data_IF_203175577491
#
_entry.id   IF_203175577491
#
_cell.length_a   1.000
_cell.length_b   1.000
_cell.length_c   1.000
_cell.angle_alpha   90.00
_cell.angle_beta   90.00
_cell.angle_gamma   90.00
#
_symmetry.space_group_name_H-M   'P 1'
#
loop_
_entity.id
_entity.type
_entity.pdbx_description
1 polymer ?
#
# COMPACT_ATOMS: atom_id res chain seq x y z
N UNK A 1 24.36 17.05 -20.69
CA UNK A 1 23.45 15.59 -21.74
C UNK A 1 22.59 15.61 -20.77
N UNK A 2 21.69 15.95 -20.34
CA UNK A 2 20.34 15.55 -19.24
C UNK A 2 20.03 14.38 -20.03
N UNK A 3 20.86 13.22 -18.89
CA UNK A 3 20.07 11.54 -19.20
C UNK A 3 18.77 11.16 -18.42
N UNK A 4 17.93 11.80 -19.77
CA UNK A 4 16.38 11.25 -19.43
C UNK A 4 16.65 9.61 -19.40
N UNK A 5 16.55 9.53 -17.86
CA UNK A 5 15.85 7.82 -17.64
C UNK A 5 14.75 7.52 -18.13
N UNK A 6 14.60 7.09 -19.61
CA UNK A 6 12.90 6.41 -20.31
C UNK A 6 13.25 5.26 -19.16
N UNK A 7 12.56 5.29 -18.39
CA UNK A 7 11.47 4.10 -17.56
C UNK A 7 11.08 3.19 -18.60
N UNK A 8 11.63 1.80 -18.89
CA UNK A 8 11.35 0.84 -20.01
C UNK A 8 9.92 0.82 -19.79
N UNK A 9 9.03 1.13 -20.94
CA UNK A 9 7.74 0.52 -20.64
C UNK A 9 7.18 -0.72 -20.33
N UNK A 10 6.67 -1.20 -19.62
CA UNK A 10 5.84 -2.71 -18.94
C UNK A 10 4.76 -2.57 -19.66
N UNK A 11 4.51 -3.34 -20.52
CA UNK A 11 3.12 -3.90 -21.04
C UNK A 11 2.46 -5.01 -20.29
N UNK A 12 1.21 -4.30 -19.81
CA UNK A 12 0.29 -5.41 -18.86
C UNK A 12 -0.93 -5.85 -20.14
N UNK A 13 -0.92 -7.64 -20.11
CA UNK A 13 -1.75 -8.20 -21.18
C UNK A 13 -2.80 -9.02 -19.41
N UNK A 14 -4.34 -8.82 -20.45
CA UNK A 14 -5.33 -9.26 -19.57
C UNK A 14 -6.74 -10.01 -20.78
N UNK A 15 -6.84 -11.35 -20.25
CA UNK A 15 -8.18 -11.55 -20.65
C UNK A 15 -9.35 -11.15 -20.13
N UNK A 16 -10.12 -11.02 -20.85
CA UNK A 16 -11.90 -10.26 -20.39
C UNK A 16 -12.66 -11.16 -21.91
N UNK A 17 -14.02 -11.32 -20.97
CA UNK A 17 -15.40 -11.84 -21.32
C UNK A 17 -15.58 -10.61 -22.81
N UNK A 18 -16.47 -11.39 -23.27
CA UNK A 18 -16.99 -10.17 -24.60
C UNK A 18 -18.27 -9.04 -23.60
N UNK A 19 -18.66 -9.90 -22.55
CA UNK A 19 -19.33 -8.48 -21.27
C UNK A 19 -18.51 -7.60 -20.81
N UNK A 20 -17.87 -8.15 -20.26
CA UNK A 20 -16.54 -7.23 -19.42
C UNK A 20 -16.11 -6.23 -20.02
N UNK A 21 -15.23 -6.80 -21.78
CA UNK A 21 -15.56 -5.79 -22.41
C UNK A 21 -16.04 -4.99 -22.76
N UNK A 22 -17.45 -4.76 -23.43
CA UNK A 22 -18.95 -4.07 -23.36
C UNK A 22 -18.81 -2.98 -21.99
N UNK A 23 -18.83 -3.57 -20.74
CA UNK A 23 -18.27 -2.88 -19.46
C UNK A 23 -17.61 -1.85 -19.61
N UNK A 24 -16.81 -2.16 -19.79
CA UNK A 24 -15.25 -1.61 -19.71
C UNK A 24 -15.70 -0.33 -20.60
N UNK A 25 -15.55 -0.39 -21.69
CA UNK A 25 -16.38 0.37 -22.86
C UNK A 25 -17.12 1.43 -22.36
N UNK A 26 -18.40 1.38 -22.04
CA UNK A 26 -19.34 1.76 -21.60
C UNK A 26 -18.70 2.92 -20.70
N UNK A 27 -17.61 2.06 -19.84
CA UNK A 27 -17.62 3.31 -18.59
C UNK A 27 -16.27 4.15 -18.81
N UNK A 28 -15.18 3.50 -19.68
CA UNK A 28 -14.23 4.36 -19.97
C UNK A 28 -15.09 5.41 -21.38
N UNK A 29 -16.02 5.46 -21.86
CA UNK A 29 -16.92 6.06 -22.79
C UNK A 29 -17.43 7.18 -21.92
N UNK A 30 -18.19 6.80 -20.81
CA UNK A 30 -18.35 7.78 -19.84
C UNK A 30 -17.32 9.06 -19.32
N UNK A 31 -16.50 8.67 -19.17
CA UNK A 31 -15.41 9.25 -18.67
C UNK A 31 -14.56 9.96 -19.99
N UNK A 32 -14.62 9.55 -21.32
CA UNK A 32 -14.10 10.36 -22.30
C UNK A 32 -12.79 9.90 -22.68
N UNK A 33 -12.73 8.81 -22.26
CA UNK A 33 -11.25 7.75 -22.04
C UNK A 33 -11.61 6.38 -22.95
N UNK A 34 -10.28 6.35 -23.52
CA UNK A 34 -10.23 4.87 -24.00
C UNK A 34 -9.86 3.80 -22.79
N UNK A 35 -10.67 2.49 -23.75
CA UNK A 35 -10.30 1.41 -22.33
C UNK A 35 -9.44 0.83 -21.89
N UNK A 36 -8.17 1.27 -22.77
CA UNK A 36 -6.77 1.36 -21.84
C UNK A 36 -6.48 2.14 -21.21
N UNK A 37 -6.65 3.31 -21.32
CA UNK A 37 -6.52 4.98 -20.44
C UNK A 37 -7.29 4.31 -19.26
N UNK A 38 -8.58 3.63 -19.05
CA UNK A 38 -9.81 3.89 -18.28
C UNK A 38 -9.05 2.22 -17.46
N UNK A 39 -8.84 1.10 -17.70
CA UNK A 39 -8.11 0.13 -17.23
C UNK A 39 -7.13 0.75 -16.12
N UNK A 40 -5.86 1.15 -17.05
CA UNK A 40 -4.54 1.66 -16.36
C UNK A 40 -5.35 2.54 -15.01
N UNK A 41 -6.11 3.04 -14.95
CA UNK A 41 -5.55 4.37 -14.39
C UNK A 41 -6.96 3.89 -12.97
N UNK A 42 -8.17 2.89 -13.82
CA UNK A 42 -8.76 2.33 -12.54
C UNK A 42 -7.74 1.33 -11.24
N UNK A 43 -6.67 0.78 -12.44
CA UNK A 43 -5.95 -0.76 -11.47
C UNK A 43 -4.85 0.37 -10.58
N UNK A 44 -4.33 1.32 -11.18
CA UNK A 44 -3.52 1.55 -10.45
C UNK A 44 -4.45 2.84 -9.09
N UNK A 45 -5.68 3.17 -9.41
CA UNK A 45 -5.98 3.54 -7.88
C UNK A 45 -6.59 2.84 -6.94
N UNK A 46 -6.71 1.68 -7.91
CA UNK A 46 -7.07 0.37 -7.04
C UNK A 46 -5.90 -0.33 -5.77
N UNK A 47 -4.72 -0.25 -6.75
CA UNK A 47 -3.83 -0.87 -6.11
C UNK A 47 -3.15 0.41 -5.06
N UNK A 48 -3.35 1.33 -5.47
CA UNK A 48 -2.49 2.75 -4.18
C UNK A 48 -4.01 2.24 -3.05
N UNK A 49 -5.44 2.07 -3.08
CA UNK A 49 -6.11 1.58 -1.99
C UNK A 49 -5.72 0.54 -1.59
N UNK A 50 -5.29 -0.44 -1.98
CA UNK A 50 -4.96 -1.77 -1.13
C UNK A 50 -3.28 -1.60 -0.43
N UNK A 51 -2.74 -0.44 -1.13
CA UNK A 51 -1.31 -0.53 -0.35
C UNK A 51 -1.44 0.59 0.42
N UNK A 52 -2.81 1.28 0.62
CA UNK A 52 -3.18 2.49 1.90
C UNK A 52 -3.85 1.49 2.78
N UNK A 53 -4.26 0.39 2.72
CA UNK A 53 -5.54 0.54 3.52
C UNK A 53 -4.60 -1.23 4.21
N UNK A 54 -3.28 -1.88 3.82
CA UNK A 54 -2.18 -2.66 4.18
C UNK A 54 -0.97 -1.82 5.06
N UNK A 55 -0.61 -0.63 4.84
CA UNK A 55 -0.19 -0.01 5.51
C UNK A 55 -0.44 1.26 6.21
N UNK A 56 -1.62 1.47 6.19
CA UNK A 56 -2.19 2.93 7.09
C UNK A 56 -2.67 2.16 8.48
N UNK A 57 -2.44 2.12 9.73
CA UNK A 57 -2.72 1.79 10.63
C UNK A 57 -3.81 3.60 11.49
N UNK A 58 -5.06 3.26 10.92
CA UNK A 58 -5.97 4.17 11.14
C UNK A 58 -6.92 4.20 12.33
N UNK A 59 -6.39 5.25 13.43
CA UNK A 59 -6.42 5.10 14.66
C UNK A 59 -7.92 6.36 14.86
N UNK A 60 -8.73 5.61 16.16
CA UNK A 60 -9.64 7.00 16.78
C UNK A 60 -8.98 8.01 16.87
N UNK A 61 -9.11 9.28 17.33
CA UNK A 61 -8.70 10.30 18.02
C UNK A 61 -8.00 10.17 19.01
N UNK A 62 -9.10 9.30 20.09
CA UNK A 62 -8.59 8.57 21.48
C UNK A 62 -7.50 7.93 21.49
N UNK A 63 -7.26 7.04 20.90
CA UNK A 63 -5.92 5.95 20.51
C UNK A 63 -4.90 6.94 19.42
N UNK A 64 -5.45 7.66 19.00
CA UNK A 64 -3.88 8.26 18.54
C UNK A 64 -3.61 9.32 19.41
N UNK A 65 -3.75 10.21 20.43
CA UNK A 65 -3.81 10.54 21.70
C UNK A 65 -3.15 9.93 23.01
N UNK A 66 -3.45 8.63 22.76
CA UNK A 66 -2.73 7.36 23.95
C UNK A 66 -1.09 7.49 22.67
N UNK A 67 -1.25 7.09 22.03
CA UNK A 67 -0.03 6.37 21.11
C UNK A 67 1.23 7.59 21.24
N UNK A 68 0.23 9.01 21.02
CA UNK A 68 1.26 10.55 20.68
C UNK A 68 1.87 10.27 22.44
N UNK A 69 1.07 10.22 23.15
CA UNK A 69 1.19 9.98 24.49
C UNK A 69 2.54 9.56 25.23
N UNK A 70 2.01 7.78 24.42
CA UNK A 70 3.19 6.77 24.62
C UNK A 70 4.71 7.50 23.53
N UNK A 71 4.77 8.05 23.05
CA UNK A 71 6.09 8.89 22.22
C UNK A 71 6.82 9.36 22.86
N UNK A 72 5.58 10.55 23.14
CA UNK A 72 6.43 11.90 24.19
C UNK A 72 7.20 11.36 25.32
N UNK A 73 6.18 10.30 25.78
CA UNK A 73 6.85 9.50 27.34
C UNK A 73 6.59 8.59 27.37
N UNK A 74 7.87 7.50 26.51
CA UNK A 74 8.55 6.35 26.52
C UNK A 74 8.28 5.72 27.83
N UNK A 75 7.54 4.47 28.33
CA UNK A 75 7.44 3.71 29.40
C UNK A 75 8.60 2.89 29.21
N UNK A 76 9.17 2.54 30.52
CA UNK A 76 10.64 1.69 30.56
C UNK A 76 9.98 0.50 30.23
N UNK A 77 11.03 -0.25 29.59
CA UNK A 77 10.96 -1.76 29.54
C UNK A 77 10.14 -2.64 30.63
N UNK A 78 9.20 -3.34 30.71
CA UNK A 78 8.59 -4.49 31.55
C UNK A 78 9.60 -5.56 31.38
N UNK A 79 9.72 -6.30 32.40
CA UNK A 79 10.49 -7.59 32.84
C UNK A 79 10.33 -8.32 31.89
N UNK A 80 9.34 -9.14 31.11
CA UNK A 80 8.76 -10.01 30.49
C UNK A 80 9.30 -9.50 29.16
N UNK A 81 9.49 -8.23 28.66
CA UNK A 81 10.15 -7.24 27.26
C UNK A 81 11.97 -7.80 27.47
N UNK A 82 12.64 -7.16 28.58
CA UNK A 82 13.52 -7.63 28.85
C UNK A 82 14.41 -9.21 28.63
N UNK A 83 13.41 -9.97 28.80
CA UNK A 83 14.24 -11.29 28.90
C UNK A 83 13.70 -11.63 27.72
N UNK A 84 12.49 -11.35 26.83
CA UNK A 84 12.28 -11.63 25.41
C UNK A 84 13.68 -11.14 24.61
N UNK A 85 14.52 -9.98 24.73
CA UNK A 85 15.36 -9.35 24.17
C UNK A 85 16.86 -10.42 24.55
N UNK A 86 16.65 -10.61 25.97
CA UNK A 86 18.08 -11.41 26.32
C UNK A 86 17.66 -12.90 25.77
N UNK A 87 16.72 -13.45 25.93
CA UNK A 87 16.76 -14.78 24.98
C UNK A 87 16.78 -14.37 23.18
N UNK A 88 16.44 -13.75 22.71
CA UNK A 88 16.51 -13.62 21.33
C UNK A 88 18.05 -13.06 20.79
N UNK A 89 18.30 -12.56 21.63
CA UNK A 89 20.20 -12.07 21.71
C UNK A 89 20.66 -13.19 21.68
N UNK A 90 20.45 -14.43 22.87
CA UNK A 90 21.10 -15.67 22.59
C UNK A 90 21.07 -16.52 21.52
N UNK A 91 19.90 -16.17 21.13
CA UNK A 91 19.81 -17.20 20.00
C UNK A 91 20.01 -16.60 18.41
N UNK A 92 20.65 -15.20 18.55
CA UNK A 92 20.78 -14.59 17.66
C UNK A 92 22.44 -14.71 17.29
N UNK A 93 23.40 -15.10 18.52
CA UNK A 93 24.63 -15.49 18.29
C UNK A 93 25.65 -16.50 17.27
N UNK A 94 25.29 -15.76 16.30
CA UNK A 94 26.24 -16.44 15.66
C UNK A 94 27.93 -16.17 15.49
#
# INVERSE_FOLDING_TARGET
>A
MEHVIEEPRKRITARVSDRERDTLEQAAELLGATVNQFVVQTACLEARRVIERESVIRLSQRDARKVLALLDHPPKPNKRLKDAVKDFKGAVRV
#
